data_IF_599794026207
#
_entry.id   IF_599794026207
#
_cell.length_a   1.000
_cell.length_b   1.000
_cell.length_c   1.000
_cell.angle_alpha   90.00
_cell.angle_beta   90.00
_cell.angle_gamma   90.00
#
_symmetry.space_group_name_H-M   'P 1'
#
loop_
_entity.id
_entity.type
_entity.pdbx_description
1 polymer ?
#
# COMPACT_ATOMS: atom_id res chain seq x y z
N UNK A 1 -38.46 51.20 17.22
CA UNK A 1 -37.71 49.89 18.33
C UNK A 1 -37.51 48.74 17.51
N UNK A 2 -36.41 48.51 16.77
CA UNK A 2 -36.08 47.31 16.21
C UNK A 2 -35.09 46.59 16.54
N UNK A 3 -35.42 45.60 17.34
CA UNK A 3 -34.54 44.56 17.96
C UNK A 3 -34.20 43.81 17.18
N UNK A 4 -32.45 44.06 17.06
CA UNK A 4 -31.27 43.35 15.77
C UNK A 4 -30.84 42.16 17.00
N UNK A 5 -31.42 41.14 16.50
CA UNK A 5 -30.88 39.85 17.38
C UNK A 5 -29.33 39.47 16.49
N UNK A 6 -28.49 39.64 17.50
CA UNK A 6 -27.13 39.49 16.50
C UNK A 6 -26.94 37.67 16.87
N UNK A 7 -27.30 37.17 16.12
CA UNK A 7 -26.56 35.68 15.46
C UNK A 7 -25.28 35.36 16.10
N UNK A 8 -24.31 34.89 17.09
CA UNK A 8 -23.20 34.99 17.18
C UNK A 8 -22.77 33.64 15.80
N UNK A 9 -21.90 34.32 14.97
CA UNK A 9 -21.33 33.44 13.63
C UNK A 9 -20.21 32.36 14.93
N UNK A 10 -20.91 31.24 14.54
CA UNK A 10 -19.90 30.29 15.12
C UNK A 10 -19.29 29.67 14.16
N UNK A 11 -18.50 30.39 13.95
CA UNK A 11 -16.82 30.01 13.47
C UNK A 11 -16.66 28.45 13.44
N UNK A 12 -17.03 28.08 12.87
CA UNK A 12 -16.80 26.55 12.59
C UNK A 12 -15.16 26.35 11.77
N UNK A 13 -13.97 26.43 12.59
CA UNK A 13 -13.03 26.49 12.27
C UNK A 13 -12.81 24.71 11.73
N UNK A 14 -12.83 24.67 10.20
CA UNK A 14 -12.17 24.02 9.37
C UNK A 14 -10.77 23.76 10.08
N UNK A 15 -10.41 23.37 10.73
CA UNK A 15 -9.06 22.97 11.34
C UNK A 15 -8.08 22.68 9.52
N UNK A 16 -7.88 23.48 9.23
CA UNK A 16 -6.76 23.46 7.96
C UNK A 16 -5.50 22.12 8.28
N UNK A 17 -5.75 21.05 7.83
CA UNK A 17 -4.55 19.80 8.33
C UNK A 17 -3.25 20.11 8.19
N UNK A 18 -2.76 20.96 9.41
CA UNK A 18 -0.95 20.93 9.18
C UNK A 18 -0.10 20.59 8.73
N UNK A 19 0.25 20.70 7.15
CA UNK A 19 1.27 19.93 6.59
C UNK A 19 2.48 19.86 7.04
N UNK A 20 2.07 18.36 7.55
CA UNK A 20 3.14 18.08 8.57
C UNK A 20 4.38 17.57 7.36
N UNK A 21 5.38 18.65 8.30
CA UNK A 21 6.95 18.57 7.37
C UNK A 21 8.00 18.36 8.37
N UNK A 22 9.18 17.62 8.03
CA UNK A 22 10.35 17.56 8.45
C UNK A 22 11.19 18.31 8.96
N UNK A 23 12.28 18.30 9.77
CA UNK A 23 12.78 19.18 10.14
C UNK A 23 14.36 19.01 9.20
N UNK A 24 15.33 19.75 8.71
CA UNK A 24 16.27 19.75 8.28
C UNK A 24 17.52 18.18 8.58
N UNK A 25 17.48 18.07 10.53
CA UNK A 25 18.12 17.43 11.48
C UNK A 25 17.06 16.11 11.03
N UNK A 26 15.67 15.87 11.49
CA UNK A 26 15.24 14.99 10.81
C UNK A 26 15.20 14.39 9.52
N UNK A 27 15.72 14.85 8.36
CA UNK A 27 15.79 14.88 7.06
C UNK A 27 17.40 13.89 7.13
N UNK A 28 18.02 15.18 7.49
CA UNK A 28 19.96 14.01 7.48
C UNK A 28 19.69 13.18 8.75
N UNK A 29 19.16 12.86 9.45
CA UNK A 29 19.73 11.70 10.28
C UNK A 29 18.97 10.77 9.72
N UNK A 30 17.29 10.39 8.74
CA UNK A 30 17.06 9.64 8.27
C UNK A 30 17.54 9.51 6.79
N UNK A 31 18.51 10.43 6.24
CA UNK A 31 19.07 9.93 5.12
C UNK A 31 20.29 9.17 5.64
N UNK A 32 21.17 9.37 6.83
CA UNK A 32 22.57 9.03 7.53
C UNK A 32 22.06 7.43 7.85
N UNK A 33 21.06 7.25 7.99
CA UNK A 33 20.35 5.50 8.30
C UNK A 33 19.45 5.04 7.70
N UNK A 34 19.30 5.45 6.38
CA UNK A 34 18.59 4.80 5.57
C UNK A 34 18.59 3.22 4.89
N UNK A 35 19.82 2.95 5.36
CA UNK A 35 19.91 1.86 4.82
C UNK A 35 19.76 0.69 6.00
N UNK A 36 19.74 1.69 7.22
CA UNK A 36 19.58 0.19 8.29
C UNK A 36 17.92 -0.16 8.27
N UNK A 37 17.16 1.45 8.06
CA UNK A 37 15.72 1.07 8.29
C UNK A 37 15.24 0.28 6.77
N UNK A 38 15.63 0.38 5.79
CA UNK A 38 15.69 -0.33 4.21
C UNK A 38 16.10 -1.70 4.75
N UNK A 39 17.01 -2.01 4.95
CA UNK A 39 16.97 -3.20 5.48
C UNK A 39 16.48 -3.87 6.29
N UNK A 40 16.09 -3.53 7.57
CA UNK A 40 15.16 -4.24 8.08
C UNK A 40 13.60 -4.14 8.15
N UNK A 41 13.40 -2.95 7.18
CA UNK A 41 11.89 -3.49 6.49
C UNK A 41 12.08 -4.35 5.85
N UNK A 42 12.96 -4.27 4.87
CA UNK A 42 13.20 -5.25 4.20
C UNK A 42 12.88 -7.12 4.47
N UNK A 43 13.85 -7.31 5.70
CA UNK A 43 14.13 -8.49 6.40
C UNK A 43 12.66 -8.98 6.79
N UNK A 44 11.75 -7.45 7.34
CA UNK A 44 10.66 -7.75 7.87
C UNK A 44 9.47 -8.42 7.15
N UNK A 45 10.34 -8.24 5.88
CA UNK A 45 8.73 -8.94 4.58
C UNK A 45 8.85 -10.11 4.59
N UNK A 46 10.28 -10.55 4.69
CA UNK A 46 10.67 -11.82 4.04
C UNK A 46 10.44 -12.95 5.27
N UNK A 47 10.61 -12.28 6.54
CA UNK A 47 10.14 -13.08 8.11
C UNK A 47 8.56 -13.49 7.87
N UNK A 48 8.47 -12.05 7.31
CA UNK A 48 6.19 -11.57 7.88
C UNK A 48 5.81 -13.58 6.66
N UNK A 49 6.95 -13.16 5.21
CA UNK A 49 6.29 -14.18 4.18
C UNK A 49 6.62 -16.15 4.80
N UNK A 50 7.75 -15.99 5.18
CA UNK A 50 8.63 -17.22 5.87
C UNK A 50 7.66 -17.73 7.00
N UNK A 51 7.07 -16.61 7.63
CA UNK A 51 6.07 -16.87 8.91
C UNK A 51 4.51 -17.90 8.30
N UNK A 52 4.65 -16.80 7.04
CA UNK A 52 2.84 -17.23 6.73
C UNK A 52 3.24 -18.83 5.86
N UNK A 53 3.96 -18.99 5.58
CA UNK A 53 4.57 -20.07 4.41
C UNK A 53 4.33 -21.54 5.07
N UNK A 54 5.47 -21.24 6.21
CA UNK A 54 5.48 -22.35 7.33
C UNK A 54 4.49 -22.58 8.23
N UNK A 55 3.34 -21.62 8.72
CA UNK A 55 2.16 -21.51 9.26
C UNK A 55 0.88 -22.89 8.17
N UNK A 56 1.13 -22.05 7.12
CA UNK A 56 0.03 -22.65 5.78
C UNK A 56 0.75 -24.22 5.71
N UNK A 57 2.30 -24.38 5.94
CA UNK A 57 2.48 -25.85 5.64
C UNK A 57 2.04 -26.62 7.14
N UNK A 58 2.02 -26.18 8.09
CA UNK A 58 2.04 -26.79 9.05
C UNK A 58 0.68 -27.22 9.24
N UNK A 59 -0.63 -26.27 9.13
CA UNK A 59 -1.73 -26.06 9.64
C UNK A 59 -2.86 -26.10 8.40
N UNK A 60 -2.43 -25.62 7.49
CA UNK A 60 -3.30 -25.97 6.26
C UNK A 60 -3.90 -24.78 5.76
N UNK A 61 -3.95 -23.47 7.03
CA UNK A 61 -4.84 -22.29 6.66
C UNK A 61 -3.51 -21.44 7.25
N UNK A 62 -3.86 -20.02 6.89
CA UNK A 62 -2.94 -18.81 7.03
C UNK A 62 -2.99 -18.52 8.21
N UNK A 63 -1.44 -18.18 8.57
CA UNK A 63 -1.64 -17.02 9.51
C UNK A 63 -2.29 -15.86 10.24
N UNK A 64 -2.06 -14.98 8.50
CA UNK A 64 -2.99 -13.96 8.27
C UNK A 64 -3.74 -13.97 8.17
N UNK A 65 -4.95 -13.17 8.61
CA UNK A 65 -6.03 -13.01 8.00
C UNK A 65 -6.16 -11.19 7.29
N UNK A 66 -7.46 -11.25 6.41
CA UNK A 66 -7.91 -9.41 5.98
C UNK A 66 -8.21 -9.25 7.23
N UNK A 67 -8.14 -8.18 7.52
CA UNK A 67 -8.51 -6.96 8.18
C UNK A 67 -10.02 -6.03 8.04
N UNK A 68 -10.42 -6.50 6.52
CA UNK A 68 -11.57 -6.08 6.10
C UNK A 68 -13.31 -7.05 5.96
N UNK A 69 -12.67 -8.14 6.18
CA UNK A 69 -13.60 -9.40 6.69
C UNK A 69 -13.91 -9.22 7.97
N UNK A 70 -15.69 -8.90 8.11
CA UNK A 70 -16.59 -8.87 9.30
C UNK A 70 -16.58 -9.72 10.10
N UNK A 71 -16.60 -11.08 9.21
CA UNK A 71 -16.91 -12.57 10.15
C UNK A 71 -15.40 -12.52 11.17
N UNK A 72 -13.73 -12.15 10.65
CA UNK A 72 -12.71 -12.23 10.85
C UNK A 72 -12.37 -11.05 12.09
N UNK A 73 -13.26 -10.18 12.33
CA UNK A 73 -13.01 -9.08 13.67
C UNK A 73 -12.96 -9.86 14.93
N UNK A 74 -13.66 -11.10 15.26
CA UNK A 74 -13.68 -11.46 16.37
C UNK A 74 -13.08 -12.57 16.67
N UNK A 75 -13.01 -12.96 17.71
CA UNK A 75 -12.01 -14.49 17.95
C UNK A 75 -13.17 -15.36 17.81
N UNK A 76 -14.36 -15.38 17.95
CA UNK A 76 -15.62 -16.31 18.17
C UNK A 76 -16.36 -16.45 16.83
N UNK A 77 -15.41 -15.71 15.47
CA UNK A 77 -15.53 -15.44 14.00
C UNK A 77 -14.79 -16.30 13.26
N UNK A 78 -13.37 -15.77 13.79
CA UNK A 78 -12.50 -17.20 13.34
C UNK A 78 -12.04 -17.96 13.39
N UNK A 79 -13.09 -18.66 15.17
CA UNK A 79 -13.05 -19.78 15.05
C UNK A 79 -14.04 -20.67 14.20
N UNK A 80 -15.08 -19.94 14.11
CA UNK A 80 -15.84 -20.29 13.23
C UNK A 80 -15.54 -20.83 11.53
N UNK A 81 -14.53 -19.74 11.43
CA UNK A 81 -14.19 -19.84 9.89
C UNK A 81 -13.34 -20.94 10.13
N UNK A 82 -12.31 -21.70 11.08
CA UNK A 82 -11.85 -22.96 11.28
C UNK A 82 -12.48 -23.89 10.93
N UNK A 83 -13.40 -24.23 11.98
CA UNK A 83 -14.18 -25.09 12.00
C UNK A 83 -14.77 -25.41 10.44
N UNK A 84 -15.17 -24.39 9.94
CA UNK A 84 -15.86 -24.59 8.86
C UNK A 84 -14.76 -24.74 7.14
N UNK A 85 -13.76 -25.11 7.97
CA UNK A 85 -12.36 -25.63 7.18
C UNK A 85 -12.33 -26.87 7.33
N UNK A 86 -13.06 -27.76 8.69
CA UNK A 86 -12.94 -28.80 8.96
C UNK A 86 -11.63 -28.97 10.01
N UNK A 87 -11.04 -28.07 10.60
CA UNK A 87 -10.45 -28.13 11.94
C UNK A 87 -10.98 -28.68 13.51
N UNK A 88 -10.23 -29.42 13.73
CA UNK A 88 -10.73 -29.81 15.29
C UNK A 88 -10.80 -29.05 15.96
N UNK A 89 -11.43 -29.14 17.03
CA UNK A 89 -11.46 -27.77 18.36
C UNK A 89 -9.99 -27.87 19.09
N UNK A 90 -9.23 -28.77 19.25
CA UNK A 90 -7.67 -28.77 19.42
C UNK A 90 -7.02 -27.84 18.57
N UNK A 91 -7.36 -28.25 17.40
CA UNK A 91 -6.07 -27.10 16.07
C UNK A 91 -6.67 -26.08 16.17
N UNK A 92 -8.23 -25.75 16.85
CA UNK A 92 -9.04 -24.09 16.39
C UNK A 92 -7.93 -23.64 17.61
N UNK A 93 -8.36 -24.42 18.96
CA UNK A 93 -7.42 -23.65 20.30
C UNK A 93 -6.03 -23.25 20.07
N UNK A 94 -5.02 -24.03 19.21
CA UNK A 94 -3.58 -23.92 18.97
C UNK A 94 -3.52 -23.01 17.86
N UNK A 95 -4.53 -23.04 17.21
CA UNK A 95 -3.93 -21.62 16.03
C UNK A 95 -4.69 -20.50 16.16
N UNK A 96 -6.05 -20.49 16.67
CA UNK A 96 -6.46 -18.89 16.95
C UNK A 96 -5.93 -17.85 17.59
N UNK A 97 -4.73 -18.09 18.85
CA UNK A 97 -4.28 -17.17 19.68
C UNK A 97 -2.79 -16.81 18.84
N UNK A 98 -2.51 -17.66 17.82
CA UNK A 98 -1.08 -17.31 16.75
C UNK A 98 -1.67 -16.24 15.74
N UNK A 99 -3.08 -16.36 15.73
CA UNK A 99 -3.46 -15.94 13.94
C UNK A 99 -3.05 -14.17 14.32
N UNK A 100 -2.72 -13.10 12.75
CA UNK A 100 -2.66 -11.80 13.13
C UNK A 100 -3.46 -11.50 12.06
N UNK A 101 -4.27 -9.89 12.02
CA UNK A 101 -4.73 -9.56 11.01
C UNK A 101 -3.67 -8.82 10.24
N UNK A 102 -3.94 -8.81 9.18
CA UNK A 102 -3.51 -8.04 7.90
C UNK A 102 -3.86 -7.06 6.86
N UNK A 103 -3.31 -6.32 6.15
CA UNK A 103 -3.84 -5.80 4.78
C UNK A 103 -2.99 -5.61 4.11
N UNK A 104 -2.96 -4.62 3.02
CA UNK A 104 -1.69 -4.57 1.87
C UNK A 104 -0.95 -3.01 2.79
N UNK A 105 -1.69 -2.17 3.17
CA UNK A 105 -1.32 -1.00 3.86
C UNK A 105 -0.60 -1.30 5.38
N UNK A 106 -1.55 -2.30 5.94
CA UNK A 106 -1.23 -2.61 7.52
C UNK A 106 0.03 -3.25 8.03
N UNK A 107 0.74 -4.64 6.26
CA UNK A 107 2.03 -5.16 6.52
C UNK A 107 3.32 -3.81 6.29
N UNK A 108 3.12 -3.34 5.06
CA UNK A 108 3.36 -1.78 4.57
C UNK A 108 4.40 -1.20 6.09
N UNK A 109 3.15 -0.66 6.77
CA UNK A 109 3.14 -0.21 7.51
C UNK A 109 4.44 -0.43 9.25
N UNK A 110 4.06 -2.03 9.21
CA UNK A 110 4.55 -2.19 10.02
C UNK A 110 5.90 -2.88 10.20
N UNK A 111 6.60 -3.10 8.73
CA UNK A 111 7.73 -3.21 8.07
C UNK A 111 8.41 -1.87 8.14
N UNK A 112 7.88 -0.70 7.64
CA UNK A 112 8.62 0.47 7.66
C UNK A 112 8.85 1.07 9.42
N UNK A 113 7.69 0.60 10.19
CA UNK A 113 7.55 0.51 11.90
C UNK A 113 9.24 0.35 12.59
N UNK A 114 9.41 -0.98 11.99
CA UNK A 114 10.29 -1.83 12.33
C UNK A 114 11.92 -1.09 12.20
N UNK A 115 11.62 -0.69 11.00
CA UNK A 115 13.13 -0.55 10.34
C UNK A 115 13.49 1.18 11.01
N UNK A 116 12.55 1.71 10.89
CA UNK A 116 12.67 3.41 11.82
C UNK A 116 12.96 3.18 13.12
N UNK A 117 12.05 2.18 13.86
CA UNK A 117 12.89 2.07 15.06
C UNK A 117 14.11 1.33 15.79
N UNK A 118 14.67 0.45 14.39
CA UNK A 118 16.03 -0.43 14.63
C UNK A 118 16.79 1.29 14.07
N UNK A 119 16.73 2.01 13.73
CA UNK A 119 17.22 3.53 13.51
C UNK A 119 17.31 4.22 14.30
N UNK A 120 16.28 4.17 15.48
CA UNK A 120 16.48 4.81 16.54
C UNK A 120 15.42 6.11 15.87
N UNK A 121 14.84 6.29 15.08
CA UNK A 121 13.76 7.28 14.34
C UNK A 121 12.31 6.85 14.79
N UNK A 122 11.87 6.13 16.28
CA UNK A 122 10.71 5.90 16.70
C UNK A 122 9.83 7.51 16.67
N UNK A 123 10.35 8.47 16.90
CA UNK A 123 9.70 9.19 17.06
C UNK A 123 9.26 10.00 15.25
N UNK A 124 9.95 10.01 14.28
CA UNK A 124 9.73 10.35 13.46
C UNK A 124 8.36 9.53 12.80
N UNK A 125 8.60 7.87 12.95
CA UNK A 125 7.88 7.58 12.70
C UNK A 125 6.19 7.47 13.31
N UNK A 126 6.44 7.71 14.53
CA UNK A 126 4.95 7.94 15.26
C UNK A 126 3.90 9.43 14.50
N UNK A 127 5.40 10.60 14.15
CA UNK A 127 4.51 11.48 13.14
C UNK A 127 3.81 11.25 11.85
N UNK A 128 4.86 10.03 11.14
CA UNK A 128 4.20 9.81 9.81
C UNK A 128 2.96 8.84 10.00
N UNK A 129 2.68 8.04 11.45
CA UNK A 129 1.59 7.42 11.61
C UNK A 129 0.43 8.49 12.11
N UNK A 130 0.54 9.16 13.09
CA UNK A 130 -0.60 10.17 13.37
C UNK A 130 -1.14 10.48 12.29
N UNK A 131 -0.35 11.18 11.18
CA UNK A 131 -0.52 11.45 9.93
C UNK A 131 -1.47 10.88 8.97
N UNK A 132 -1.01 9.49 9.37
CA UNK A 132 -1.79 8.57 8.58
C UNK A 132 -3.05 7.72 8.92
N UNK A 133 -3.06 8.06 10.60
CA UNK A 133 -4.27 7.39 11.20
C UNK A 133 -5.40 8.34 11.20
N UNK A 134 -5.68 9.67 10.53
CA UNK A 134 -6.09 10.65 10.66
C UNK A 134 -8.02 9.91 10.16
N UNK A 135 -8.93 9.74 10.52
CA UNK A 135 -10.28 9.16 10.10
C UNK A 135 -9.76 7.74 10.29
N UNK A 136 -8.80 7.03 10.56
CA UNK A 136 -8.52 5.49 10.63
C UNK A 136 -8.32 5.02 9.05
N UNK A 137 -7.61 5.94 8.12
CA UNK A 137 -7.68 5.60 6.82
C UNK A 137 -6.37 5.76 6.30
N UNK A 138 -5.39 4.46 6.07
CA UNK A 138 -4.19 4.73 5.36
C UNK A 138 -4.31 4.63 4.35
N UNK A 139 -4.17 6.03 3.54
CA UNK A 139 -4.32 6.36 2.09
C UNK A 139 -2.21 6.11 1.70
N UNK A 140 -2.36 5.26 0.41
CA UNK A 140 -1.06 5.20 0.14
C UNK A 140 -0.15 6.59 -0.24
N UNK A 141 -1.24 7.71 -1.10
CA UNK A 141 -0.15 8.81 -1.70
C UNK A 141 0.00 9.58 -0.83
N UNK A 142 -0.61 9.47 1.01
CA UNK A 142 -0.06 10.13 1.46
C UNK A 142 1.27 9.69 2.84
N UNK A 143 1.38 8.70 2.59
CA UNK A 143 2.25 7.54 3.17
C UNK A 143 3.56 7.82 2.19
N UNK A 144 3.69 7.72 0.98
CA UNK A 144 4.46 8.33 -0.07
C UNK A 144 4.87 9.90 -0.40
N UNK A 145 3.63 11.00 0.23
CA UNK A 145 4.11 12.14 0.70
C UNK A 145 5.08 12.28 2.19
N UNK A 146 4.71 11.67 3.01
CA UNK A 146 5.78 11.90 3.98
C UNK A 146 7.06 11.19 4.31
N UNK A 147 7.07 9.56 3.05
CA UNK A 147 8.51 9.37 2.81
C UNK A 147 9.26 10.30 2.11
N UNK A 148 8.44 11.39 1.03
CA UNK A 148 8.92 11.55 -0.05
C UNK A 148 9.37 13.17 0.90
N UNK A 149 9.30 13.62 2.44
CA UNK A 149 9.49 14.58 3.35
C UNK A 149 10.55 14.17 3.83
N UNK A 150 11.10 13.06 4.01
CA UNK A 150 12.33 12.42 4.22
C UNK A 150 13.12 12.11 3.57
N UNK A 151 13.00 12.81 2.05
CA UNK A 151 13.84 12.49 0.99
C UNK A 151 13.48 11.56 0.10
N UNK A 152 13.06 10.34 0.38
CA UNK A 152 12.30 9.47 -0.72
C UNK A 152 12.20 10.02 -1.96
N UNK A 153 12.39 9.45 -3.20
CA UNK A 153 12.03 9.61 -4.83
C UNK A 153 10.77 9.04 -5.21
N UNK A 154 10.12 9.33 -5.76
CA UNK A 154 9.42 8.99 -7.09
C UNK A 154 9.64 8.66 -7.55
N UNK A 155 9.29 7.24 -8.42
CA UNK A 155 9.19 6.62 -9.64
C UNK A 155 7.51 6.33 -10.42
N UNK A 156 7.17 6.62 -11.07
CA UNK A 156 6.13 6.57 -11.75
C UNK A 156 6.38 4.97 -12.55
N UNK A 157 5.31 3.99 -12.42
CA UNK A 157 5.19 3.15 -13.13
C UNK A 157 3.99 2.78 -13.93
N UNK A 158 4.21 2.50 -15.44
CA UNK A 158 3.67 2.45 -16.25
C UNK A 158 3.62 0.90 -17.07
N UNK A 159 3.66 -0.35 -17.07
CA UNK A 159 4.12 -1.26 -17.97
C UNK A 159 3.80 -1.00 -19.71
N UNK A 160 2.94 -0.47 -20.35
CA UNK A 160 3.04 -0.72 -21.67
C UNK A 160 1.94 0.71 -21.86
N UNK A 161 2.01 1.97 -21.69
CA UNK A 161 1.38 3.08 -21.98
C UNK A 161 0.61 3.01 -22.99
N UNK A 162 0.95 2.39 -24.26
CA UNK A 162 0.09 2.52 -25.62
C UNK A 162 -0.85 1.31 -25.19
N UNK A 163 -0.99 0.94 -24.27
CA UNK A 163 -2.21 -0.36 -23.86
C UNK A 163 -3.83 1.03 -22.63
N UNK A 164 -3.28 1.65 -22.41
CA UNK A 164 -3.71 2.86 -21.45
C UNK A 164 -5.40 2.88 -22.02
N UNK A 165 -5.61 3.61 -23.05
CA UNK A 165 -7.15 4.01 -23.43
C UNK A 165 -7.63 2.30 -23.86
N UNK A 166 -7.38 1.46 -23.66
CA UNK A 166 -7.82 0.14 -23.66
C UNK A 166 -8.03 0.06 -22.32
N UNK A 167 -7.03 -0.10 -21.75
CA UNK A 167 -7.50 -0.63 -19.66
C UNK A 167 -8.22 0.49 -19.19
N UNK A 168 -8.53 1.68 -19.39
CA UNK A 168 -9.45 2.44 -19.32
C UNK A 168 -11.04 2.05 -19.70
N UNK A 169 -11.12 1.67 -20.71
CA UNK A 169 -12.36 1.38 -21.10
C UNK A 169 -12.72 -0.40 -20.70
N UNK A 170 -11.70 -1.25 -20.48
CA UNK A 170 -11.68 -2.24 -19.45
C UNK A 170 -12.24 -2.52 -18.08
N UNK A 171 -11.11 -1.16 -17.39
CA UNK A 171 -11.90 -1.08 -16.07
C UNK A 171 -12.74 -0.70 -15.70
N UNK A 172 -13.40 0.54 -16.80
CA UNK A 172 -14.94 1.51 -16.67
C UNK A 172 -16.07 -0.22 -17.11
N UNK A 173 -16.01 -1.05 -17.83
CA UNK A 173 -16.69 -1.90 -18.06
C UNK A 173 -17.14 -3.03 -16.73
N UNK A 174 -15.86 -2.99 -16.28
CA UNK A 174 -16.11 -4.00 -14.83
C UNK A 174 -16.64 -3.12 -13.41
N UNK A 175 -16.27 -1.78 -13.16
CA UNK A 175 -16.54 -0.89 -12.35
C UNK A 175 -17.18 0.26 -12.95
N UNK A 176 -18.47 0.19 -13.49
CA UNK A 176 -19.25 0.91 -13.61
C UNK A 176 -19.53 2.05 -12.86
N UNK A 177 -19.21 2.99 -12.92
CA UNK A 177 -19.08 4.54 -12.05
C UNK A 177 -21.20 4.21 -11.58
N UNK A 178 -21.33 4.70 -10.27
CA UNK A 178 -22.71 4.54 -9.62
C UNK A 178 -24.09 5.53 -10.31
N UNK A 179 -23.39 6.14 -10.49
CA UNK A 179 -23.75 7.66 -11.70
C UNK A 179 -23.03 7.77 -13.11
N UNK A 180 -24.55 8.15 -13.40
CA UNK A 180 -23.49 9.36 -15.41
C UNK A 180 -22.79 10.34 -14.80
N UNK A 181 -21.65 10.54 -15.13
CA UNK A 181 -20.64 11.85 -15.21
C UNK A 181 -20.05 11.57 -13.78
N UNK A 182 -19.98 10.58 -13.09
CA UNK A 182 -19.35 10.57 -11.76
C UNK A 182 -18.18 10.27 -12.21
N UNK A 183 -16.75 10.31 -11.90
CA UNK A 183 -15.52 9.74 -12.06
C UNK A 183 -15.04 9.29 -10.85
N UNK A 184 -14.97 7.64 -11.16
CA UNK A 184 -14.31 7.11 -9.76
C UNK A 184 -12.85 7.03 -9.99
N UNK A 185 -11.88 7.77 -9.49
CA UNK A 185 -10.48 7.77 -9.80
C UNK A 185 -9.60 6.36 -9.40
N UNK A 186 -10.08 5.30 -8.99
CA UNK A 186 -9.53 4.01 -8.36
C UNK A 186 -9.57 3.27 -10.10
N UNK A 187 -10.94 3.42 -10.49
CA UNK A 187 -11.09 2.54 -11.80
C UNK A 187 -10.52 3.34 -13.10
N UNK A 188 -10.30 2.91 -13.79
CA UNK A 188 -9.42 3.38 -15.45
C UNK A 188 -8.72 4.19 -14.82
N UNK A 189 -8.15 5.96 -15.61
CA UNK A 189 -8.20 7.44 -15.60
C UNK A 189 -6.36 6.63 -15.95
N UNK A 190 -6.07 5.59 -16.69
CA UNK A 190 -4.36 5.67 -16.91
C UNK A 190 -3.64 6.79 -17.97
N UNK A 191 -4.47 6.53 -19.12
CA UNK A 191 -4.35 7.60 -20.01
C UNK A 191 -4.33 9.01 -19.84
N UNK A 192 -5.12 9.27 -18.76
CA UNK A 192 -4.93 10.82 -18.04
C UNK A 192 -3.73 10.75 -17.08
N UNK A 193 -3.58 10.09 -16.48
CA UNK A 193 -2.29 9.93 -15.24
C UNK A 193 -1.14 9.46 -16.09
N UNK A 194 -1.16 9.07 -16.90
CA UNK A 194 -0.35 8.59 -18.27
C UNK A 194 0.83 10.30 -18.51
N UNK A 195 -0.47 11.08 -18.89
CA UNK A 195 -0.43 12.12 -20.11
C UNK A 195 0.04 13.44 -18.46
N UNK A 196 -0.48 13.55 -17.79
CA UNK A 196 -0.52 14.21 -16.39
C UNK A 196 0.88 13.82 -16.02
N UNK A 197 1.29 12.89 -16.11
CA UNK A 197 3.22 12.65 -15.43
C UNK A 197 3.40 13.05 -16.42
N UNK A 198 3.69 12.41 -17.73
CA UNK A 198 4.34 13.21 -19.15
C UNK A 198 4.48 14.68 -19.18
N UNK A 199 3.23 15.28 -19.01
CA UNK A 199 3.44 16.68 -19.29
C UNK A 199 3.81 17.73 -17.82
N UNK A 200 3.12 17.44 -17.25
CA UNK A 200 3.57 18.33 -15.63
C UNK A 200 4.16 17.53 -14.29
N UNK A 201 4.99 16.62 -15.34
CA UNK A 201 6.00 15.54 -13.66
C UNK A 201 4.87 15.40 -12.64
N UNK A 202 3.73 15.42 -12.49
CA UNK A 202 2.70 15.11 -11.42
C UNK A 202 2.09 13.90 -11.46
N UNK A 203 1.99 13.04 -10.41
CA UNK A 203 0.73 11.55 -10.39
C UNK A 203 -0.45 12.18 -9.39
N UNK A 204 -1.31 13.01 -10.03
CA UNK A 204 -2.49 13.81 -8.97
C UNK A 204 -1.79 14.85 -8.40
N UNK A 205 -1.18 14.74 -7.52
CA UNK A 205 -0.67 15.61 -6.49
C UNK A 205 0.92 15.33 -5.74
N UNK A 206 1.44 14.33 -6.79
CA UNK A 206 2.53 13.42 -5.96
C UNK A 206 3.28 14.25 -7.19
N UNK A 207 4.30 15.00 -7.14
CA UNK A 207 5.61 15.44 -8.44
C UNK A 207 6.10 14.38 -8.36
N UNK A 208 6.72 13.70 -9.61
CA UNK A 208 7.71 12.79 -10.34
C UNK A 208 9.06 12.69 -10.08
N UNK A 209 9.90 12.58 -9.52
CA UNK A 209 11.13 12.44 -9.61
C UNK A 209 12.04 11.51 -10.82
N UNK A 210 10.91 10.52 -11.13
CA UNK A 210 11.64 9.46 -12.27
C UNK A 210 10.21 8.86 -12.96
N UNK A 211 10.43 9.70 -14.20
CA UNK A 211 8.71 9.36 -15.43
C UNK A 211 9.32 8.43 -16.07
N UNK A 212 10.66 7.71 -16.32
CA UNK A 212 11.13 7.23 -17.36
C UNK A 212 11.60 5.72 -17.12
N UNK A 213 12.54 4.91 -15.74
CA UNK A 213 12.80 4.07 -15.68
C UNK A 213 11.70 2.88 -15.69
N UNK A 214 10.99 2.80 -14.94
CA UNK A 214 9.17 1.82 -15.09
C UNK A 214 8.26 2.51 -15.77
N UNK A 215 8.48 3.18 -16.63
CA UNK A 215 7.35 3.61 -18.14
C UNK A 215 7.96 2.63 -19.56
N UNK A 216 6.88 1.41 -20.02
CA UNK A 216 7.34 1.36 -21.04
C UNK A 216 8.36 -0.16 -21.03
N UNK A 217 7.95 -1.02 -19.85
CA UNK A 217 9.21 -2.09 -19.75
C UNK A 217 8.64 -3.31 -20.09
N UNK A 218 7.10 -3.02 -20.27
CA UNK A 218 6.31 -4.13 -20.67
C UNK A 218 6.60 -5.64 -19.56
N UNK A 219 7.05 -6.93 -20.04
CA UNK A 219 7.14 -7.45 -18.87
C UNK A 219 8.75 -7.54 -18.81
N UNK A 220 9.55 -6.67 -19.07
CA UNK A 220 11.02 -7.08 -18.72
C UNK A 220 11.48 -5.51 -17.76
N UNK A 221 11.47 -6.18 -16.47
CA UNK A 221 11.61 -4.87 -15.27
C UNK A 221 12.89 -4.50 -15.65
N UNK A 222 13.26 -3.16 -15.09
CA UNK A 222 14.53 -3.23 -14.97
C UNK A 222 15.33 -3.41 -14.11
N UNK A 223 16.43 -3.91 -14.65
CA UNK A 223 17.84 -4.45 -13.68
C UNK A 223 18.31 -3.14 -12.72
N UNK A 224 17.92 -1.97 -13.32
CA UNK A 224 17.88 -0.49 -11.38
C UNK A 224 17.49 -1.08 -10.43
N UNK A 225 15.92 -1.52 -10.97
CA UNK A 225 15.12 -1.32 -9.95
C UNK A 225 14.90 -2.76 -9.24
N UNK A 226 15.59 -3.69 -9.74
CA UNK A 226 16.20 -5.14 -8.61
C UNK A 226 16.73 -5.03 -7.95
N UNK A 227 17.63 -3.42 -7.82
CA UNK A 227 18.61 -3.92 -6.98
C UNK A 227 18.14 -2.81 -5.65
N UNK A 228 16.93 -2.29 -5.71
CA UNK A 228 16.39 -1.60 -4.73
C UNK A 228 15.44 -2.65 -3.25
N UNK A 229 16.34 -2.22 -2.33
CA UNK A 229 16.33 -3.06 -0.63
C UNK A 229 14.85 -3.26 -0.31
N UNK A 230 14.42 -2.14 -0.43
CA UNK A 230 13.09 -1.38 -0.25
C UNK A 230 12.45 -0.65 -1.33
N UNK A 231 11.17 -0.86 -1.18
CA UNK A 231 9.99 0.03 -1.66
C UNK A 231 8.80 0.17 -1.52
N UNK A 232 7.72 0.82 -1.73
CA UNK A 232 6.46 1.27 -1.31
C UNK A 232 5.61 1.33 -2.45
N UNK A 233 5.03 0.81 -3.21
CA UNK A 233 4.17 1.14 -4.44
C UNK A 233 2.82 1.30 -4.31
N UNK A 234 2.46 1.80 -4.87
CA UNK A 234 1.02 2.49 -5.16
C UNK A 234 0.16 2.22 -6.43
N UNK A 235 -1.07 1.69 -6.17
CA UNK A 235 -1.94 1.75 -7.40
C UNK A 235 -3.37 2.13 -7.24
N UNK A 236 -3.78 2.26 -8.64
CA UNK A 236 -5.66 2.77 -8.17
C UNK A 236 -5.66 3.98 -7.50
N UNK A 237 -4.90 5.47 -8.01
CA UNK A 237 -4.66 7.08 -7.07
C UNK A 237 -4.28 6.12 -5.84
N UNK A 238 -3.93 5.64 -5.33
CA UNK A 238 -3.16 5.21 -3.64
C UNK A 238 -4.22 4.36 -2.79
N UNK A 239 -5.27 3.93 -3.99
CA UNK A 239 -5.83 2.91 -3.16
C UNK A 239 -5.27 1.29 -2.94
N UNK A 240 -4.28 0.74 -3.44
CA UNK A 240 -3.96 -0.11 -3.45
C UNK A 240 -2.87 0.16 -3.28
N UNK A 241 -1.74 -0.61 -1.72
CA UNK A 241 -0.38 0.19 -1.49
C UNK A 241 0.64 -1.47 -1.21
N UNK A 242 1.63 -1.34 -1.75
CA UNK A 242 2.49 -2.89 -1.48
C UNK A 242 3.56 -2.77 -1.65
N UNK A 243 4.18 -3.09 -0.39
CA UNK A 243 6.17 -2.98 -0.07
C UNK A 243 6.49 -4.05 -1.12
N UNK A 244 7.57 -3.66 -1.23
CA UNK A 244 8.51 -4.82 -2.25
C UNK A 244 10.17 -4.61 -1.56
N UNK A 245 10.66 -5.30 -2.41
CA UNK A 245 11.69 -5.57 -2.19
C UNK A 245 12.72 -6.03 -3.65
N UNK A 246 13.94 -5.63 -4.10
CA UNK A 246 14.58 -6.37 -5.12
C UNK A 246 13.87 -6.82 -6.47
N UNK A 247 12.82 -5.61 -6.75
CA UNK A 247 12.03 -6.12 -7.87
C UNK A 247 10.79 -7.36 -7.76
N UNK A 248 10.63 -7.24 -6.46
CA UNK A 248 9.38 -8.38 -5.76
C UNK A 248 8.66 -7.68 -5.13
N UNK A 249 7.42 -7.93 -5.50
CA UNK A 249 6.23 -7.64 -4.06
C UNK A 249 6.34 -8.69 -3.51
N UNK A 250 5.68 -7.95 -2.05
CA UNK A 250 4.90 -9.35 -0.92
C UNK A 250 4.19 -8.12 -0.23
N UNK A 251 2.81 -9.04 -1.12
CA UNK A 251 1.07 -8.02 -0.21
C UNK A 251 0.41 -9.00 -0.03
N UNK A 252 -0.09 -8.18 1.32
CA UNK A 252 -1.20 -8.66 2.15
C UNK A 252 -2.55 -8.64 1.65
N UNK A 253 -3.42 -9.24 1.60
CA UNK A 253 -4.93 -9.28 1.00
C UNK A 253 -5.88 -9.06 2.17
N UNK A 254 -6.68 -8.10 2.67
CA UNK A 254 -7.85 -7.43 3.59
C UNK A 254 -9.11 -8.35 3.46
N UNK A 255 -9.52 -8.84 2.14
CA UNK A 255 -10.68 -10.10 2.10
C UNK A 255 -10.17 -11.44 1.49
N UNK A 256 -9.24 -11.83 1.74
CA UNK A 256 -9.32 -13.17 1.56
C UNK A 256 -10.20 -14.45 2.70
N UNK A 257 -9.64 -15.39 1.97
CA UNK A 257 -10.77 -16.13 3.41
C UNK A 257 -9.18 -16.89 4.30
N UNK A 258 -9.33 -17.58 5.03
CA UNK A 258 -8.38 -17.78 6.56
C UNK A 258 -7.68 -19.21 5.54
N UNK A 259 -8.28 -19.79 5.14
CA UNK A 259 -7.94 -20.87 4.06
C UNK A 259 -7.04 -20.79 2.83
N UNK A 260 -7.22 -19.66 2.08
CA UNK A 260 -5.66 -19.13 1.25
C UNK A 260 -5.07 -19.21 1.29
N UNK A 261 -3.72 -19.65 0.51
CA UNK A 261 -2.64 -19.10 0.92
C UNK A 261 -2.00 -17.97 -0.21
N UNK A 262 -3.16 -17.33 -0.53
CA UNK A 262 -2.78 -16.08 -0.80
C UNK A 262 -3.10 -14.96 0.26
N UNK A 263 -3.24 -15.09 1.04
CA UNK A 263 -3.44 -14.21 2.30
C UNK A 263 -2.35 -13.32 2.32
N UNK A 264 -1.05 -13.73 2.23
CA UNK A 264 -0.11 -13.51 1.36
C UNK A 264 0.87 -14.00 0.34
N UNK A 265 0.99 -12.78 -0.84
CA UNK A 265 1.81 -13.33 -1.84
C UNK A 265 2.87 -12.93 -2.19
N UNK A 266 3.67 -13.59 -2.44
CA UNK A 266 5.15 -13.27 -3.36
C UNK A 266 4.82 -13.29 -4.78
N UNK A 267 5.60 -12.42 -5.26
CA UNK A 267 5.80 -12.67 -7.04
C UNK A 267 7.10 -11.12 -7.20
N UNK A 268 7.65 -11.43 -8.71
CA UNK A 268 8.20 -10.87 -9.37
C UNK A 268 6.97 -9.26 -9.36
N UNK A 269 8.06 -8.07 -9.32
CA UNK A 269 6.96 -6.99 -9.55
C UNK A 269 6.67 -6.66 -11.38
N UNK A 270 6.07 -7.67 -11.92
CA UNK A 270 5.52 -7.31 -12.93
C UNK A 270 3.71 -7.41 -12.87
N UNK A 271 2.74 -6.39 -13.50
CA UNK A 271 1.50 -7.00 -13.25
C UNK A 271 1.52 -7.39 -14.61
N UNK A 272 2.11 -7.12 -15.60
CA UNK A 272 1.55 -8.42 -17.28
C UNK A 272 2.02 -9.94 -17.37
N UNK A 273 3.19 -9.53 -16.56
CA UNK A 273 2.96 -11.43 -16.28
C UNK A 273 2.40 -12.11 -15.98
N UNK A 274 2.29 -13.45 -16.37
CA UNK A 274 2.04 -14.48 -15.47
C UNK A 274 2.54 -14.91 -14.44
N UNK A 275 2.16 -14.60 -13.26
CA UNK A 275 2.37 -15.01 -12.41
C UNK A 275 3.20 -13.49 -11.49
N UNK A 276 3.13 -12.56 -12.19
CA UNK A 276 3.89 -10.92 -11.52
C UNK A 276 2.56 -10.24 -10.78
N UNK A 277 3.02 -9.36 -9.82
CA UNK A 277 2.33 -8.66 -9.12
C UNK A 277 2.76 -7.00 -9.22
N UNK A 278 1.63 -6.15 -8.57
CA UNK A 278 1.11 -6.55 -7.70
C UNK A 278 -0.06 -7.30 -8.54
N UNK A 279 -0.83 -8.66 -7.46
CA UNK A 279 -1.39 -9.27 -8.21
C UNK A 279 -3.13 -9.13 -8.42
N UNK A 280 -3.39 -9.65 -9.67
CA UNK A 280 -4.05 -8.97 -10.38
C UNK A 280 -6.40 -10.17 -9.82
N UNK A 281 -7.19 -9.18 -9.73
CA UNK A 281 -8.00 -10.16 -9.03
C UNK A 281 -8.99 -9.58 -10.57
N UNK A 282 -10.48 -10.05 -10.63
CA UNK A 282 -11.37 -10.39 -11.77
C UNK A 282 -11.59 -8.97 -11.74
N UNK A 283 -11.76 -8.16 -10.87
CA UNK A 283 -11.87 -6.80 -10.84
C UNK A 283 -11.12 -5.64 -10.43
N UNK A 284 -10.02 -5.90 -9.85
CA UNK A 284 -8.65 -5.07 -9.58
C UNK A 284 -7.48 -5.82 -10.21
N UNK A 285 -7.33 -4.83 -11.73
CA UNK A 285 -6.33 -4.62 -12.21
C UNK A 285 -5.43 -3.58 -12.15
N UNK A 286 -3.85 -4.09 -11.40
CA UNK A 286 -3.14 -2.72 -11.23
C UNK A 286 -1.89 -2.90 -12.50
N UNK A 287 -2.52 -1.89 -13.38
CA UNK A 287 -1.30 -1.46 -14.29
C UNK A 287 -0.55 -0.11 -14.10
N UNK A 288 -0.78 1.13 -13.52
CA UNK A 288 0.13 2.41 -13.48
C UNK A 288 0.12 2.91 -11.56
N UNK A 289 0.95 3.65 -11.69
CA UNK A 289 0.95 4.65 -9.78
C UNK A 289 2.09 5.16 -10.17
N UNK A 290 2.64 4.76 -8.45
CA UNK A 290 3.51 5.26 -7.82
C UNK A 290 4.10 4.69 -7.03
N UNK A 291 5.78 4.40 -6.94
CA UNK A 291 6.67 3.60 -6.15
C UNK A 291 7.64 4.81 -5.67
N UNK A 292 7.56 4.90 -4.22
CA UNK A 292 8.18 5.27 -3.43
C UNK A 292 10.10 4.93 -3.13
N UNK A 293 10.93 5.27 -3.58
CA UNK A 293 12.13 4.47 -3.30
C UNK A 293 12.67 5.23 -1.98
N UNK A 294 13.96 5.03 -1.51
CA UNK A 294 14.89 5.64 -0.72
C UNK A 294 16.33 6.29 -1.33
N UNK A 295 16.19 7.43 -0.78
CA UNK A 295 17.55 8.48 -1.59
C UNK A 295 18.55 7.54 -2.00
N UNK A 296 19.52 8.07 -2.63
CA UNK A 296 20.90 7.38 -2.70
C UNK A 296 20.71 6.26 -3.33
N UNK A 297 19.78 5.61 -4.36
CA UNK A 297 20.07 4.33 -5.02
C UNK A 297 19.39 4.28 -6.35
#
# INVERSE_FOLDING_TARGET
>A
MRILFAIPLVILSAQARAQVSFTADEVRVHQERIELITDTAAKCLDATYAEHVSFFRKYGVSKFYGDRRKDYETSAGRAAALRGYGLSEAKVAEILPQMKSTSCVGMTMDCLKKGFAAAGQSATWDKIYAHLKIDNKFYGTDLQKMLRGLGWRTLYWNPLPAKNAVWDVEDLEKNPPSAPGKWMPVWGGHAYRYNDVMKNGSYYKIPIDDRTTLVNFDEAVPQSFKRINFFVGTAHAGYHVFPGRLGQVIEAHSMREISSYDNLEYSDFNPLATGGGPRWTRTERYRSGVIVVPPGR
#
